data_IF_595961216294
#
_entry.id   IF_595961216294
#
_cell.length_a   1.000
_cell.length_b   1.000
_cell.length_c   1.000
_cell.angle_alpha   90.00
_cell.angle_beta   90.00
_cell.angle_gamma   90.00
#
_symmetry.space_group_name_H-M   'P 1'
#
loop_
_entity.id
_entity.type
_entity.pdbx_description
1 polymer ?
#
# COMPACT_ATOMS: atom_id res chain seq x y z
N UNK A 1 -7.51 -14.07 -31.26
CA UNK A 1 -6.99 -15.08 -30.46
C UNK A 1 -5.99 -14.07 -29.57
N UNK A 2 -5.99 -13.60 -28.87
CA UNK A 2 -4.89 -12.49 -27.79
C UNK A 2 -4.18 -13.43 -27.34
N UNK A 3 -3.02 -13.81 -27.48
CA UNK A 3 -1.60 -13.79 -26.57
C UNK A 3 -1.67 -12.97 -25.24
N UNK A 4 -1.99 -13.46 -24.32
CA UNK A 4 -1.69 -12.76 -23.40
C UNK A 4 -0.58 -12.96 -22.72
N UNK A 5 0.04 -11.98 -22.90
CA UNK A 5 1.88 -11.98 -21.96
C UNK A 5 1.75 -11.81 -20.62
N UNK A 6 2.41 -12.89 -20.83
CA UNK A 6 2.27 -13.18 -18.80
C UNK A 6 3.44 -12.26 -18.36
N UNK A 7 3.59 -11.00 -17.96
CA UNK A 7 4.09 -10.36 -16.87
C UNK A 7 4.75 -10.94 -15.61
N UNK A 8 6.07 -10.96 -15.27
CA UNK A 8 6.47 -11.34 -13.94
C UNK A 8 5.67 -10.81 -12.46
N UNK A 9 5.34 -11.29 -11.76
CA UNK A 9 4.69 -11.09 -10.81
C UNK A 9 5.82 -10.15 -9.88
N UNK A 10 4.86 -8.96 -9.34
CA UNK A 10 5.93 -7.95 -8.65
C UNK A 10 5.18 -7.27 -7.27
N UNK A 11 6.42 -7.94 -6.03
CA UNK A 11 5.36 -7.11 -4.88
C UNK A 11 5.62 -5.92 -4.50
N UNK A 12 4.75 -5.24 -3.79
CA UNK A 12 4.58 -3.56 -3.33
C UNK A 12 4.71 -3.91 -1.98
N UNK A 13 4.76 -2.85 -1.92
CA UNK A 13 4.81 -2.00 -0.36
C UNK A 13 4.59 -0.53 -0.74
N UNK A 14 3.19 -0.04 -0.22
CA UNK A 14 3.36 1.37 -0.16
C UNK A 14 3.01 1.95 1.76
N UNK A 15 4.03 2.84 1.94
CA UNK A 15 3.59 2.74 3.73
C UNK A 15 2.59 4.02 3.73
N UNK A 16 1.89 3.91 5.29
CA UNK A 16 1.18 4.84 4.80
C UNK A 16 0.14 4.51 6.04
N UNK A 17 -1.10 5.27 6.91
CA UNK A 17 -1.54 4.99 8.28
C UNK A 17 -2.57 3.57 7.87
N UNK A 18 -3.06 3.11 9.18
CA UNK A 18 -3.70 2.17 8.85
C UNK A 18 -5.24 2.51 8.72
N UNK A 19 -5.51 3.62 8.67
CA UNK A 19 -7.08 4.12 8.84
C UNK A 19 -7.16 4.24 6.60
N UNK A 20 -5.79 5.25 6.43
CA UNK A 20 -5.70 5.10 4.74
C UNK A 20 -5.60 3.62 4.39
N UNK A 21 -4.66 3.09 4.44
CA UNK A 21 -4.74 1.32 4.04
C UNK A 21 -6.30 0.89 3.53
N UNK A 22 -6.58 1.01 5.12
CA UNK A 22 -8.36 0.35 5.33
C UNK A 22 -8.82 1.07 4.54
N UNK A 23 -9.04 2.40 3.85
CA UNK A 23 -9.56 2.97 3.14
C UNK A 23 -9.71 2.72 1.67
N UNK A 24 -8.03 2.72 1.82
CA UNK A 24 -7.53 2.05 0.04
C UNK A 24 -8.81 0.90 -0.19
N UNK A 25 -8.46 -0.03 0.58
CA UNK A 25 -8.90 -1.49 0.21
C UNK A 25 -9.85 -1.24 0.56
N UNK A 26 -11.35 -0.74 1.18
CA UNK A 26 -12.89 -0.57 1.16
C UNK A 26 -12.92 -0.51 -0.41
N UNK A 27 -12.28 0.96 -0.81
CA UNK A 27 -13.16 1.88 -1.50
C UNK A 27 -12.66 1.27 -3.25
N UNK A 28 -11.62 0.47 -2.85
CA UNK A 28 -10.64 0.02 -4.43
C UNK A 28 -9.68 1.13 -4.81
N UNK A 29 -9.45 2.10 -4.66
CA UNK A 29 -9.03 3.44 -5.00
C UNK A 29 -7.77 4.10 -4.36
N UNK A 30 -6.69 4.36 -4.85
CA UNK A 30 -5.48 5.30 -4.28
C UNK A 30 -5.79 6.55 -4.92
N UNK A 31 -5.46 7.70 -4.03
CA UNK A 31 -5.60 9.34 -4.33
C UNK A 31 -4.30 9.55 -4.25
N UNK A 32 -3.31 9.59 -5.20
CA UNK A 32 -2.48 10.45 -5.52
C UNK A 32 -2.22 11.96 -4.25
N UNK A 33 -1.27 12.21 -4.06
CA UNK A 33 -1.07 13.57 -2.96
C UNK A 33 -0.82 15.06 -3.64
N UNK A 34 -0.62 14.39 -5.23
CA UNK A 34 -0.67 15.94 -6.11
C UNK A 34 -1.51 15.20 -7.28
N UNK A 35 -2.60 16.02 -7.97
CA UNK A 35 -2.82 15.47 -9.13
C UNK A 35 -2.49 16.22 -10.53
N UNK A 36 -0.94 16.73 -10.24
CA UNK A 36 -0.17 17.36 -11.51
C UNK A 36 0.49 16.10 -12.10
N UNK A 37 0.10 15.89 -13.42
CA UNK A 37 0.40 14.40 -13.61
C UNK A 37 1.73 14.37 -14.53
N UNK A 38 2.46 15.72 -14.44
CA UNK A 38 3.57 16.06 -14.98
C UNK A 38 4.85 15.63 -13.38
N UNK A 39 4.43 15.65 -12.53
CA UNK A 39 5.04 15.48 -10.66
C UNK A 39 5.54 14.13 -10.77
N UNK A 40 6.32 13.81 -10.09
CA UNK A 40 6.84 12.29 -9.78
C UNK A 40 5.97 11.93 -8.88
N UNK A 41 4.81 12.44 -7.81
CA UNK A 41 4.06 12.37 -6.98
C UNK A 41 2.64 11.75 -7.23
N UNK A 42 2.53 11.93 -8.82
CA UNK A 42 1.16 11.93 -9.15
C UNK A 42 0.82 10.61 -9.43
N UNK A 43 1.30 9.75 -8.93
CA UNK A 43 1.57 8.10 -9.09
C UNK A 43 1.55 7.71 -7.34
N UNK A 44 1.00 6.43 -7.64
CA UNK A 44 1.19 5.48 -6.15
C UNK A 44 2.95 5.51 -6.07
N UNK A 45 3.08 6.23 -5.30
CA UNK A 45 4.67 5.69 -4.90
C UNK A 45 4.64 4.58 -3.70
N UNK A 46 5.63 3.57 -4.35
CA UNK A 46 5.89 2.57 -3.72
C UNK A 46 7.24 1.67 -3.46
N UNK A 47 7.79 0.86 -3.03
CA UNK A 47 9.17 -0.18 -2.51
C UNK A 47 8.46 -1.48 -3.67
N UNK A 48 9.44 -2.02 -4.09
CA UNK A 48 9.38 -3.35 -3.75
C UNK A 48 9.96 -4.45 -2.81
N UNK A 49 9.16 -4.94 -2.45
CA UNK A 49 9.19 -6.41 -1.49
C UNK A 49 10.38 -7.24 -1.39
N UNK A 50 12.12 -6.56 -0.34
CA UNK A 50 13.04 -7.58 -0.53
C UNK A 50 13.72 -6.11 -1.32
N UNK A 51 13.74 -5.51 -1.76
CA UNK A 51 14.57 -4.61 -2.60
C UNK A 51 15.15 -3.23 -1.80
N UNK A 52 16.49 -3.02 -1.64
CA UNK A 52 16.72 -1.85 -0.83
C UNK A 52 16.24 -0.25 -1.09
N UNK A 53 15.46 0.71 -0.19
CA UNK A 53 15.28 1.39 -0.71
C UNK A 53 16.24 2.53 -0.02
N UNK A 54 16.42 3.44 -0.77
CA UNK A 54 17.36 4.47 0.27
C UNK A 54 16.35 5.09 1.36
N UNK A 55 16.98 5.38 2.09
CA UNK A 55 16.26 6.03 3.63
C UNK A 55 15.49 7.02 2.93
N UNK A 56 14.26 7.10 3.31
CA UNK A 56 12.96 7.65 3.31
C UNK A 56 12.51 7.90 4.78
N UNK A 57 11.95 9.23 5.11
CA UNK A 57 11.49 9.54 6.23
C UNK A 57 10.13 8.91 6.82
N UNK A 58 9.45 8.17 5.80
CA UNK A 58 8.15 7.61 6.45
C UNK A 58 8.23 5.98 6.84
N UNK A 59 9.39 5.34 6.79
CA UNK A 59 9.60 3.79 6.82
C UNK A 59 8.86 3.61 8.55
N UNK A 60 8.93 4.73 9.33
CA UNK A 60 9.10 4.25 11.25
C UNK A 60 7.50 4.67 11.39
N UNK A 61 6.71 5.01 10.58
CA UNK A 61 4.95 5.50 10.94
C UNK A 61 4.28 4.49 10.24
N UNK A 62 3.50 3.39 11.06
CA UNK A 62 2.50 3.55 9.82
C UNK A 62 1.82 1.35 9.49
N UNK A 63 1.29 1.56 8.27
CA UNK A 63 1.04 0.37 8.08
C UNK A 63 1.69 -0.05 6.66
N UNK A 64 2.17 -0.75 6.10
CA UNK A 64 2.41 -1.31 4.79
C UNK A 64 1.35 -1.90 4.25
N UNK A 65 0.77 -1.41 3.31
CA UNK A 65 0.27 -2.02 2.11
C UNK A 65 0.87 -2.97 1.23
N UNK A 66 0.92 -4.01 1.32
CA UNK A 66 1.22 -5.06 0.10
C UNK A 66 0.56 -5.10 -0.95
N UNK A 67 1.25 -5.17 -2.11
CA UNK A 67 0.67 -4.72 -3.34
C UNK A 67 1.08 -6.02 -4.38
N UNK A 68 0.65 -6.23 -5.33
CA UNK A 68 0.92 -7.33 -6.40
C UNK A 68 0.42 -6.54 -7.88
N UNK A 69 1.74 -6.37 -8.56
CA UNK A 69 1.72 -5.69 -9.58
C UNK A 69 1.86 -6.89 -10.52
N UNK A 70 0.89 -6.77 -11.67
CA UNK A 70 1.12 -7.96 -12.83
C UNK A 70 1.15 -6.79 -14.22
N UNK A 71 1.41 -6.19 -14.50
CA UNK A 71 1.57 -5.12 -15.89
C UNK A 71 2.92 -4.85 -16.35
N UNK A 72 2.55 -3.89 -17.58
CA UNK A 72 3.79 -3.09 -18.13
C UNK A 72 5.10 -2.68 -16.83
N UNK A 73 6.34 -2.93 -17.14
CA UNK A 73 7.38 -2.13 -15.96
C UNK A 73 8.26 -1.42 -17.00
N UNK A 74 8.12 -0.37 -16.67
CA UNK A 74 9.55 0.91 -17.24
C UNK A 74 10.66 1.05 -16.46
N UNK A 75 11.44 0.55 -17.04
CA UNK A 75 13.30 0.66 -16.24
C UNK A 75 13.71 1.89 -16.79
N UNK A 76 14.47 2.69 -15.69
CA UNK A 76 15.50 3.48 -16.01
C UNK A 76 15.37 4.99 -15.32
N UNK A 77 16.22 6.05 -15.12
CA UNK A 77 16.02 7.18 -14.89
C UNK A 77 15.36 8.16 -15.33
N UNK A 78 14.68 9.02 -14.51
CA UNK A 78 13.17 9.88 -14.65
C UNK A 78 13.94 10.99 -15.91
N UNK A 79 14.67 10.83 -16.22
CA UNK A 79 15.42 11.52 -17.28
C UNK A 79 14.93 10.92 -18.39
N UNK A 80 15.13 9.78 -18.61
CA UNK A 80 14.79 8.56 -19.64
C UNK A 80 13.36 8.59 -19.70
N UNK A 81 12.21 9.14 -19.32
CA UNK A 81 10.97 8.61 -19.05
C UNK A 81 10.23 10.29 -18.29
N UNK A 82 10.12 10.85 -19.52
CA UNK A 82 9.52 11.70 -18.54
C UNK A 82 8.01 11.72 -18.15
N UNK A 83 7.41 12.58 -17.25
CA UNK A 83 5.95 12.53 -16.52
C UNK A 83 5.40 13.15 -17.67
N UNK A 84 3.57 12.63 -18.00
CA UNK A 84 3.34 11.68 -17.54
C UNK A 84 3.71 10.71 -18.19
N UNK A 85 3.92 9.51 -16.83
CA UNK A 85 3.92 8.12 -17.20
C UNK A 85 3.08 7.46 -18.06
N UNK A 86 2.90 6.36 -18.72
CA UNK A 86 1.81 5.76 -19.58
C UNK A 86 1.10 5.15 -18.37
N UNK A 87 -0.28 5.27 -18.18
CA UNK A 87 -1.46 4.52 -17.58
C UNK A 87 -1.10 2.76 -17.63
N UNK A 88 -1.68 2.30 -16.59
CA UNK A 88 -0.87 0.92 -16.34
C UNK A 88 -0.08 0.85 -16.38
N UNK A 89 0.97 1.42 -16.12
CA UNK A 89 2.19 0.94 -16.05
C UNK A 89 3.12 1.31 -14.58
N UNK A 90 3.95 0.68 -14.09
CA UNK A 90 4.79 0.74 -13.05
C UNK A 90 6.63 1.12 -13.28
N UNK A 91 6.96 1.87 -13.20
CA UNK A 91 7.65 2.82 -13.30
C UNK A 91 8.57 2.47 -12.10
N UNK A 92 10.02 1.79 -12.50
CA UNK A 92 11.35 1.56 -11.63
C UNK A 92 12.21 2.21 -11.97
N UNK A 93 12.11 3.50 -10.70
CA UNK A 93 13.30 4.15 -10.44
C UNK A 93 14.17 3.73 -8.95
N UNK A 94 14.15 2.86 -8.72
CA UNK A 94 14.75 1.79 -7.53
C UNK A 94 16.61 2.59 -7.62
N UNK A 95 17.21 2.75 -6.68
CA UNK A 95 17.09 2.83 -5.25
C UNK A 95 15.97 3.44 -4.36
N UNK A 96 15.15 4.79 -5.42
CA UNK A 96 14.51 5.79 -4.84
C UNK A 96 13.17 4.99 -4.36
N UNK A 97 12.44 4.78 -5.61
CA UNK A 97 11.11 4.41 -5.65
C UNK A 97 10.59 3.85 -7.17
N UNK A 98 9.45 2.82 -6.43
CA UNK A 98 8.70 2.40 -8.02
C UNK A 98 7.43 3.42 -7.86
N UNK A 99 6.96 3.85 -9.21
CA UNK A 99 5.50 4.82 -9.43
C UNK A 99 4.15 3.89 -9.81
N UNK A 100 3.81 3.19 -9.19
CA UNK A 100 2.55 2.79 -10.21
C UNK A 100 1.64 4.17 -11.07
N UNK A 101 1.50 4.21 -12.26
CA UNK A 101 1.03 5.31 -13.19
C UNK A 101 -0.13 5.94 -12.22
N UNK A 102 -0.77 7.50 -12.57
CA UNK A 102 -1.72 7.89 -12.45
C UNK A 102 -2.77 7.48 -13.02
N UNK A 103 -3.97 6.87 -13.00
CA UNK A 103 -4.67 6.37 -14.14
C UNK A 103 -5.33 5.13 -14.04
N UNK A 104 -4.46 3.97 -13.05
CA UNK A 104 -4.60 2.97 -13.63
C UNK A 104 -5.69 2.23 -12.99
N UNK A 105 -6.05 1.48 -14.00
CA UNK A 105 -7.31 0.78 -14.06
C UNK A 105 -7.34 -0.93 -13.27
N UNK A 106 -5.71 -1.57 -13.89
CA UNK A 106 -6.02 -2.78 -14.27
C UNK A 106 -4.50 -2.86 -13.65
N UNK A 107 -4.11 -4.30 -13.04
CA UNK A 107 -2.77 -4.83 -12.70
C UNK A 107 -2.29 -4.62 -11.66
N UNK A 108 -2.79 -3.84 -10.50
CA UNK A 108 -2.48 -3.49 -9.52
C UNK A 108 -3.70 -4.09 -8.36
N UNK A 109 -3.26 -5.25 -7.50
CA UNK A 109 -4.05 -5.92 -6.07
C UNK A 109 -3.13 -5.93 -4.98
N UNK A 110 -4.40 -5.42 -4.07
CA UNK A 110 -3.87 -5.66 -2.51
C UNK A 110 -3.66 -7.08 -2.06
N UNK A 111 -3.06 -7.20 -1.15
CA UNK A 111 -2.97 -8.98 -0.97
C UNK A 111 -1.98 -9.08 0.68
N UNK A 112 -1.96 -7.76 1.53
CA UNK A 112 -1.59 -7.69 2.72
C UNK A 112 -1.72 -5.89 2.86
N UNK A 113 -1.99 -6.01 4.73
CA UNK A 113 -1.84 -4.89 5.22
C UNK A 113 -0.93 -5.57 6.25
N UNK A 114 0.72 -4.80 6.38
CA UNK A 114 1.72 -5.46 7.79
C UNK A 114 1.46 -3.93 8.46
N UNK A 115 1.52 -4.35 10.04
CA UNK A 115 1.27 -3.10 10.99
C UNK A 115 2.09 -3.57 12.09
N UNK A 116 2.11 -2.88 12.58
CA UNK A 116 2.65 -3.08 13.85
C UNK A 116 1.64 -3.14 15.04
N UNK A 117 1.88 -3.88 16.62
CA UNK A 117 0.82 -4.05 17.50
C UNK A 117 0.26 -2.03 18.10
N UNK A 118 1.44 -1.81 18.16
CA UNK A 118 1.31 -0.54 18.17
C UNK A 118 0.63 0.51 17.55
N UNK A 119 0.67 0.37 16.20
CA UNK A 119 -0.15 0.97 15.55
C UNK A 119 -1.32 0.47 15.21
N UNK A 120 -1.86 -1.04 15.16
CA UNK A 120 -3.22 -0.85 15.53
C UNK A 120 -3.64 -0.86 16.85
N UNK A 121 -3.29 -0.67 17.55
CA UNK A 121 -4.28 -0.19 18.87
C UNK A 121 -4.03 1.71 19.10
N UNK A 122 -3.46 2.26 18.13
CA UNK A 122 -3.43 3.82 18.09
C UNK A 122 -4.87 4.33 18.24
N UNK A 123 -5.74 4.17 17.82
CA UNK A 123 -7.13 4.78 17.86
C UNK A 123 -7.99 3.54 19.00
N UNK A 124 -7.53 2.55 19.68
CA UNK A 124 -8.22 1.82 20.73
C UNK A 124 -9.13 2.06 21.79
N UNK A 125 -10.02 2.91 21.48
CA UNK A 125 -10.74 3.14 23.27
C UNK A 125 -10.39 1.89 23.89
N UNK A 126 -9.40 2.73 25.21
CA UNK A 126 -9.25 1.85 26.01
C UNK A 126 -9.96 2.36 27.16
N UNK A 127 -11.00 1.04 27.61
CA UNK A 127 -11.90 1.30 28.83
C UNK A 127 -10.66 1.43 30.25
N UNK A 128 -10.13 2.54 30.48
CA UNK A 128 -9.49 2.75 31.49
C UNK A 128 -10.07 2.92 32.92
N UNK A 129 -11.05 3.51 33.46
CA UNK A 129 -11.21 3.22 34.42
C UNK A 129 -12.35 2.23 35.56
N UNK A 130 -12.21 0.78 34.68
CA UNK A 130 -12.94 -0.29 35.49
C UNK A 130 -11.66 -1.74 35.65
N UNK A 131 -10.59 -2.05 34.70
CA UNK A 131 -10.02 -2.92 34.79
C UNK A 131 -8.66 -3.43 35.35
N UNK A 132 -8.40 -4.63 36.03
CA UNK A 132 -7.23 -4.78 37.09
C UNK A 132 -6.39 -5.26 35.65
N UNK A 133 -4.86 -4.69 35.54
CA UNK A 133 -4.11 -5.28 34.98
C UNK A 133 -3.99 -6.40 33.94
N UNK A 134 -4.25 -7.47 34.72
CA UNK A 134 -5.07 -8.73 33.83
C UNK A 134 -6.22 -8.82 32.92
N UNK A 135 -6.94 -7.88 33.61
CA UNK A 135 -8.26 -7.45 32.63
C UNK A 135 -8.14 -6.59 31.39
N UNK A 136 -6.79 -5.53 31.61
CA UNK A 136 -6.23 -4.71 30.49
C UNK A 136 -5.58 -5.53 29.70
N UNK A 137 -4.63 -6.16 30.02
CA UNK A 137 -4.19 -7.02 28.90
C UNK A 137 -5.11 -8.07 28.15
N UNK A 138 -5.89 -8.29 29.02
CA UNK A 138 -6.97 -9.63 28.08
C UNK A 138 -7.76 -8.62 26.81
N UNK A 139 -8.21 -7.72 27.44
CA UNK A 139 -9.08 -6.88 26.37
C UNK A 139 -7.76 -6.30 25.55
N UNK A 140 -6.81 -6.13 25.60
CA UNK A 140 -5.52 -5.58 24.83
C UNK A 140 -5.17 -6.61 23.48
N UNK A 141 -4.83 -7.57 23.88
CA UNK A 141 -4.95 -9.44 23.24
C UNK A 141 -6.46 -9.75 22.12
N UNK A 142 -7.54 -9.45 22.98
CA UNK A 142 -8.86 -9.29 22.41
C UNK A 142 -9.02 -8.37 20.96
N UNK A 143 -8.54 -7.25 21.44
CA UNK A 143 -8.95 -6.59 20.65
C UNK A 143 -7.37 -6.39 19.34
N UNK A 144 -6.10 -6.66 19.88
CA UNK A 144 -5.51 -6.90 18.37
C UNK A 144 -6.08 -8.49 17.72
N UNK A 145 -6.71 -9.22 18.06
CA UNK A 145 -6.72 -10.16 17.52
C UNK A 145 -8.43 -9.62 16.09
N UNK A 146 -9.25 -9.30 17.28
CA UNK A 146 -10.25 -8.50 16.22
C UNK A 146 -9.55 -8.09 14.86
N UNK A 147 -8.80 -6.92 15.29
CA UNK A 147 -8.22 -5.68 14.68
C UNK A 147 -7.45 -6.60 13.00
N UNK A 148 -6.24 -7.58 13.74
CA UNK A 148 -6.11 -8.19 12.89
C UNK A 148 -6.98 -9.11 11.84
N UNK A 149 -7.83 -9.99 12.73
CA UNK A 149 -9.16 -10.55 11.95
C UNK A 149 -9.78 -9.71 10.98
N UNK A 150 -10.27 -8.55 11.09
CA UNK A 150 -10.65 -7.58 10.50
C UNK A 150 -9.78 -7.15 9.37
N UNK A 151 -8.79 -6.77 9.03
CA UNK A 151 -7.57 -6.68 8.42
C UNK A 151 -7.60 -8.02 7.48
N UNK A 152 -7.61 -9.01 7.48
CA UNK A 152 -7.48 -10.06 7.41
C UNK A 152 -8.39 -10.67 6.16
N UNK A 153 -9.58 -10.10 6.85
CA UNK A 153 -11.10 -10.56 6.00
C UNK A 153 -11.17 -8.64 4.73
N UNK A 154 -11.09 -7.60 5.23
CA UNK A 154 -10.71 -6.74 4.25
C UNK A 154 -9.82 -7.07 3.02
N UNK A 155 -8.68 -8.09 2.92
CA UNK A 155 -7.65 -8.15 1.75
C UNK A 155 -7.79 -9.95 1.33
N UNK A 156 -8.61 -10.67 1.69
CA UNK A 156 -9.13 -11.89 1.10
C UNK A 156 -9.88 -12.21 -0.13
N UNK A 157 -10.33 -11.22 -0.50
CA UNK A 157 -10.65 -11.17 -1.94
C UNK A 157 -9.88 -10.47 -3.14
N UNK A 158 -8.63 -10.11 -2.54
CA UNK A 158 -7.45 -9.03 -3.04
C UNK A 158 -8.14 -8.53 -3.86
N UNK A 159 -8.63 -6.96 -3.55
CA UNK A 159 -9.38 -6.35 -4.40
C UNK A 159 -8.46 -5.70 -5.23
N UNK A 160 -8.71 -5.33 -6.90
CA UNK A 160 -8.35 -4.61 -7.49
C UNK A 160 -8.16 -3.08 -6.88
N UNK A 161 -7.03 -2.54 -7.27
CA UNK A 161 -7.01 -0.93 -7.11
C UNK A 161 -7.05 -0.21 -8.36
N UNK A 162 -7.25 1.22 -7.89
CA UNK A 162 -7.11 1.91 -9.01
C UNK A 162 -6.59 2.82 -8.59
N UNK A 163 -5.53 3.45 -9.09
CA UNK A 163 -4.73 4.99 -8.86
C UNK A 163 -5.75 5.68 -9.68
N UNK A 164 -6.01 7.07 -9.02
CA UNK A 164 -7.29 7.86 -9.15
C UNK A 164 -5.94 9.28 -10.18
N UNK A 165 -6.50 9.71 -11.39
CA UNK A 165 -6.28 10.95 -11.59
C UNK A 165 -6.23 12.13 -10.28
#
# INVERSE_FOLDING_TARGET
>A
MTLRMSYPTIMLFHVTSIERARSIIASQQFKPADHAPHLSDSGLNAGIVGELLASQQYEHYGAKLIMEWSGPVINGAISDNPFPLPIDTLYNALPWRVVVSQGTTQYLRAVDIQCSDQALMEDARHPWYCLTEGMQERWRLSELKKRRDSIKRLVKDKPSICVKP
#
